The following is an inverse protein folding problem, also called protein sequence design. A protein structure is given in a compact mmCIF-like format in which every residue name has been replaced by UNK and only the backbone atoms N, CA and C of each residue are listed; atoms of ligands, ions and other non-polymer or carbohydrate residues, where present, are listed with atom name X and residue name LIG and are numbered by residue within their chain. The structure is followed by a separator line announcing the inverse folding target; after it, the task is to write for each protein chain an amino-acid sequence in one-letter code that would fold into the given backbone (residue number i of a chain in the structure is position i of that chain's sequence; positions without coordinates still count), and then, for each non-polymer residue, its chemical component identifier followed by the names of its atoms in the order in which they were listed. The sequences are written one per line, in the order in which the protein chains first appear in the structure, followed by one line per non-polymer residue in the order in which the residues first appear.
data_IF_877761548596
#
_entry.id   IF_877761548596
#
_cell.length_a   1.000
_cell.length_b   1.000
_cell.length_c   1.000
_cell.angle_alpha   90.00
_cell.angle_beta   90.00
_cell.angle_gamma   90.00
#
_symmetry.space_group_name_H-M   'P 1'
#
loop_
_entity.id
_entity.type
_entity.pdbx_description
1 polymer ?
#
# COMPACT_ATOMS: atom_id res chain seq x y z
N UNK A 1 -0.09 -25.22 -3.61
CA UNK A 1 0.03 -25.28 -2.62
C UNK A 1 -0.85 -24.47 -1.79
N UNK A 2 -1.83 -24.60 -1.34
CA UNK A 2 -3.12 -23.98 -0.72
C UNK A 2 -3.42 -24.95 0.44
N UNK A 3 -3.30 -25.80 0.36
CA UNK A 3 -4.43 -26.97 0.87
C UNK A 3 -3.98 -27.39 2.31
N UNK A 4 -3.29 -26.69 3.21
CA UNK A 4 -3.42 -26.44 4.55
C UNK A 4 -2.90 -25.03 5.49
N UNK A 5 -3.84 -23.27 4.81
CA UNK A 5 -3.59 -22.73 5.24
C UNK A 5 -4.72 -22.24 6.16
N UNK A 6 -4.44 -22.11 7.45
CA UNK A 6 -5.29 -21.46 8.44
C UNK A 6 -6.91 -20.99 7.84
N UNK A 7 -7.89 -20.37 8.34
CA UNK A 7 -9.03 -20.34 7.60
C UNK A 7 -9.05 -18.55 7.67
N UNK A 8 -8.11 -18.13 8.84
CA UNK A 8 -8.31 -16.72 8.28
C UNK A 8 -7.24 -16.32 7.35
N UNK A 9 -6.19 -17.30 6.97
CA UNK A 9 -4.92 -16.01 6.12
C UNK A 9 -5.92 -16.61 4.85
N UNK A 10 -6.37 -18.29 4.87
CA UNK A 10 -6.85 -18.91 3.47
C UNK A 10 -7.88 -17.30 2.81
N UNK A 11 -8.78 -17.17 3.56
CA UNK A 11 -9.72 -16.09 3.11
C UNK A 11 -9.01 -14.75 2.57
N UNK A 12 -8.12 -14.44 3.54
CA UNK A 12 -7.12 -12.83 3.12
C UNK A 12 -6.66 -13.33 1.67
N UNK A 13 -5.72 -14.53 1.61
CA UNK A 13 -4.87 -15.04 0.25
C UNK A 13 -5.74 -14.82 -0.71
N UNK A 14 -7.08 -15.94 -0.16
CA UNK A 14 -7.82 -16.03 -1.30
C UNK A 14 -8.36 -14.68 -2.33
N UNK A 15 -8.94 -13.63 -1.28
CA UNK A 15 -9.47 -12.65 -1.91
C UNK A 15 -8.57 -11.62 -2.41
N UNK A 16 -7.12 -11.65 -1.64
CA UNK A 16 -5.92 -10.86 -2.90
C UNK A 16 -5.48 -11.31 -4.16
N UNK A 17 -5.74 -12.71 -3.78
CA UNK A 17 -5.46 -13.14 -5.48
C UNK A 17 -6.50 -12.74 -6.08
N UNK A 18 -8.10 -12.85 -5.62
CA UNK A 18 -8.91 -12.34 -6.51
C UNK A 18 -8.70 -11.34 -7.15
N UNK A 19 -8.52 -10.21 -6.13
CA UNK A 19 -8.41 -8.57 -6.67
C UNK A 19 -7.36 -8.66 -7.64
N UNK A 20 -6.28 -9.32 -7.47
CA UNK A 20 -4.67 -9.07 -8.47
C UNK A 20 -5.39 -9.86 -9.62
N UNK A 21 -5.83 -10.74 -9.88
CA UNK A 21 -6.36 -10.98 -10.59
C UNK A 21 -7.36 -10.28 -11.68
N UNK A 22 -7.91 -9.41 -10.92
CA UNK A 22 -8.82 -8.55 -11.42
C UNK A 22 -8.20 -6.97 -12.28
N UNK A 23 -7.13 -6.82 -11.48
CA UNK A 23 -6.19 -6.18 -11.88
C UNK A 23 -5.13 -6.21 -12.83
N UNK A 24 -4.98 -7.51 -13.22
CA UNK A 24 -3.92 -8.01 -14.58
C UNK A 24 -5.21 -7.86 -15.85
N UNK A 25 -6.13 -7.97 -15.78
CA UNK A 25 -7.18 -8.15 -16.26
C UNK A 25 -7.71 -6.86 -17.33
N UNK A 26 -7.20 -5.43 -16.18
CA UNK A 26 -7.92 -4.39 -16.54
C UNK A 26 -6.88 -3.54 -17.14
N UNK A 27 -7.36 -3.01 -18.54
CA UNK A 27 -6.91 -2.14 -19.41
C UNK A 27 -6.70 -0.80 -18.96
N UNK A 28 -7.37 0.09 -17.87
CA UNK A 28 -7.52 1.10 -17.44
C UNK A 28 -6.66 1.16 -15.65
N UNK A 29 -6.07 2.39 -16.14
CA UNK A 29 -5.30 2.40 -15.34
C UNK A 29 -5.70 2.76 -13.80
N UNK A 30 -6.65 3.25 -13.89
CA UNK A 30 -7.43 4.26 -12.97
C UNK A 30 -8.30 2.40 -12.11
N UNK A 31 -8.89 1.98 -12.73
CA UNK A 31 -9.65 0.98 -12.79
C UNK A 31 -8.41 0.02 -11.73
N UNK A 32 -7.04 -0.14 -12.90
CA UNK A 32 -5.81 -1.32 -12.01
C UNK A 32 -5.79 -1.33 -10.74
N UNK A 33 -4.93 0.35 -10.59
CA UNK A 33 -4.97 1.17 -9.08
C UNK A 33 -5.65 0.59 -8.36
N UNK A 34 -7.16 0.97 -8.74
CA UNK A 34 -8.20 0.48 -7.40
C UNK A 34 -7.99 -1.58 -7.31
N UNK A 35 -8.14 -1.68 -8.33
CA UNK A 35 -8.00 -3.32 -8.01
C UNK A 35 -7.00 -3.47 -7.13
N UNK A 36 -5.63 -3.29 -7.32
CA UNK A 36 -4.29 -3.64 -6.83
C UNK A 36 -4.48 -2.82 -5.61
N UNK A 37 -5.13 -1.71 -5.06
CA UNK A 37 -5.44 -1.49 -3.95
C UNK A 37 -6.42 -2.37 -2.85
N UNK A 38 -7.93 -2.69 -3.68
CA UNK A 38 -8.27 -3.97 -3.00
C UNK A 38 -7.58 -5.38 -2.32
N UNK A 39 -6.41 -5.76 -3.59
CA UNK A 39 -5.67 -6.68 -3.65
C UNK A 39 -4.76 -6.08 -2.30
N UNK A 40 -4.39 -5.54 -1.97
CA UNK A 40 -3.26 -5.35 -0.85
C UNK A 40 -4.22 -4.21 0.24
N UNK A 41 -5.09 -4.11 0.51
CA UNK A 41 -5.91 -3.92 1.42
C UNK A 41 -6.68 -5.20 1.82
N UNK A 42 -7.27 -6.53 0.91
CA UNK A 42 -7.14 -7.74 1.63
C UNK A 42 -6.09 -8.36 2.05
N UNK A 43 -4.69 -8.48 1.59
CA UNK A 43 -3.55 -8.61 2.47
C UNK A 43 -3.25 -8.22 3.54
N UNK A 44 -3.58 -7.02 3.68
CA UNK A 44 -3.01 -6.29 5.18
C UNK A 44 -4.16 -5.84 5.62
N UNK A 45 -5.30 -5.60 5.57
CA UNK A 45 -6.85 -5.33 6.60
C UNK A 45 -6.35 -6.46 7.40
N UNK A 46 -5.88 -6.13 9.01
CA UNK A 46 -6.28 -6.57 10.18
C UNK A 46 -7.89 -6.51 11.08
N UNK A 47 -8.59 -7.21 11.24
CA UNK A 47 -9.51 -6.41 12.36
C UNK A 47 -8.91 -5.50 13.52
N UNK A 48 -8.41 -4.52 14.00
CA UNK A 48 -7.64 -4.09 14.36
C UNK A 48 -8.93 -3.85 16.00
N UNK A 49 -8.76 -4.55 17.25
CA UNK A 49 -8.94 -5.14 17.77
C UNK A 49 -9.94 -3.66 18.14
N UNK A 50 -11.79 -3.69 18.27
CA UNK A 50 -12.44 -2.40 18.77
C UNK A 50 -12.52 -1.85 19.72
N UNK A 51 -11.32 -1.80 20.72
CA UNK A 51 -10.92 -1.37 22.14
C UNK A 51 -10.18 -0.23 21.99
N UNK A 52 -9.10 0.12 20.86
CA UNK A 52 -8.10 0.95 20.87
C UNK A 52 -7.74 1.75 19.25
N UNK A 53 -8.64 2.08 18.35
CA UNK A 53 -8.06 2.80 17.51
C UNK A 53 -6.74 3.03 17.12
N UNK A 54 -6.00 1.80 16.58
CA UNK A 54 -4.35 2.53 16.38
C UNK A 54 -4.72 3.44 15.39
N UNK A 55 -3.55 4.47 14.97
CA UNK A 55 -3.16 5.12 13.87
C UNK A 55 -2.84 4.08 12.67
N UNK A 56 -3.40 4.45 11.75
CA UNK A 56 -3.32 3.07 10.86
C UNK A 56 -2.02 3.38 9.73
N UNK A 57 -1.34 4.37 10.19
CA UNK A 57 0.15 4.24 9.86
C UNK A 57 1.28 3.63 10.60
N UNK A 58 0.61 3.45 11.97
CA UNK A 58 1.44 2.69 13.09
C UNK A 58 1.06 0.89 12.69
N UNK A 59 -0.20 0.79 12.51
CA UNK A 59 -0.64 -0.61 11.95
C UNK A 59 -0.22 -0.95 10.85
N UNK A 60 0.43 -0.21 9.30
CA UNK A 60 0.44 -0.51 8.17
C UNK A 60 2.25 -0.40 8.57
N UNK A 61 3.13 -0.26 9.70
CA UNK A 61 4.36 -0.01 9.54
C UNK A 61 5.00 -1.53 10.09
N UNK A 62 4.27 -1.39 11.06
CA UNK A 62 4.29 -3.07 12.10
C UNK A 62 3.88 -4.04 11.34
N UNK A 63 3.07 -4.42 9.97
CA UNK A 63 2.71 -4.98 8.93
C UNK A 63 3.93 -5.26 7.97
N UNK A 64 4.54 -3.90 7.52
CA UNK A 64 5.77 -3.92 6.55
C UNK A 64 6.55 -4.40 7.35
N UNK A 65 7.15 -4.26 8.85
CA UNK A 65 8.42 -4.60 9.01
C UNK A 65 8.60 -6.30 9.51
N UNK A 66 6.91 -6.82 9.30
CA UNK A 66 7.20 -8.18 9.39
C UNK A 66 6.84 -9.10 8.20
N UNK A 67 6.80 -8.11 7.51
CA UNK A 67 6.67 -8.68 5.99
C UNK A 67 8.48 -8.50 5.33
N UNK A 68 8.90 -7.36 5.88
CA UNK A 68 10.83 -7.60 5.22
C UNK A 68 11.34 -8.56 5.98
N UNK A 69 11.31 -8.63 7.68
CA UNK A 69 11.38 -9.37 8.53
C UNK A 69 11.68 -11.41 8.10
N UNK A 70 10.19 -11.54 7.47
CA UNK A 70 10.25 -12.84 6.78
C UNK A 70 10.61 -13.09 5.68
N UNK A 71 10.64 -11.90 4.04
CA UNK A 71 10.90 -12.13 3.26
C UNK A 71 12.61 -12.21 3.16
N UNK A 72 13.12 -13.33 3.77
CA UNK A 72 14.81 -14.11 3.61
C UNK A 72 15.57 -13.92 2.35
N UNK A 73 14.18 -13.84 1.48
CA UNK A 73 14.98 -13.35 -0.76
C UNK A 73 15.39 -12.60 -0.67
N UNK A 74 14.68 -11.23 0.24
CA UNK A 74 14.60 -9.80 0.13
C UNK A 74 13.75 -9.49 -1.20
N UNK A 75 12.72 -10.27 -1.84
CA UNK A 75 12.09 -10.13 -2.89
C UNK A 75 11.65 -8.48 -2.94
N UNK A 76 11.05 -7.90 -1.60
CA UNK A 76 10.48 -6.60 -1.39
C UNK A 76 11.67 -5.80 -1.50
N UNK A 77 12.97 -6.01 -1.19
CA UNK A 77 13.78 -5.06 -1.26
C UNK A 77 14.65 -4.77 -2.71
N UNK A 78 14.19 -6.11 -3.68
CA UNK A 78 14.45 -6.15 -4.97
C UNK A 78 13.45 -5.33 -5.71
N UNK A 79 11.97 -5.35 -5.13
CA UNK A 79 11.43 -4.63 -5.68
C UNK A 79 11.34 -3.48 -5.69
N UNK A 80 11.78 -2.20 -4.66
CA UNK A 80 12.18 -1.19 -4.42
C UNK A 80 13.79 -0.43 -4.98
N UNK A 81 14.71 -1.48 -4.88
CA UNK A 81 15.97 -1.04 -5.63
C UNK A 81 16.36 -1.32 -7.26
N UNK A 82 15.65 -2.56 -7.47
CA UNK A 82 16.12 -3.26 -8.28
C UNK A 82 15.14 -2.85 -9.84
N UNK A 83 13.67 -3.16 -9.47
CA UNK A 83 12.76 -2.81 -10.69
C UNK A 83 12.38 -1.30 -10.81
N UNK A 84 12.33 -0.63 -9.55
CA UNK A 84 11.72 1.07 -9.95
C UNK A 84 12.28 1.83 -9.00
N UNK A 85 13.46 1.85 -8.60
CA UNK A 85 14.73 3.35 -7.95
C UNK A 85 14.09 4.38 -8.42
N UNK A 86 13.61 4.52 -9.44
CA UNK A 86 12.82 5.97 -10.38
C UNK A 86 11.62 6.20 -10.36
N UNK A 87 10.50 5.44 -10.20
CA UNK A 87 9.33 5.47 -10.12
C UNK A 87 9.18 5.96 -8.72
N UNK A 88 9.99 5.42 -7.67
CA UNK A 88 9.46 5.42 -6.48
C UNK A 88 10.15 7.11 -6.03
N UNK A 89 11.54 7.00 -6.31
CA UNK A 89 11.91 8.71 -6.45
C UNK A 89 10.88 9.43 -6.60
N UNK A 90 10.34 9.49 -7.96
CA UNK A 90 9.22 10.36 -8.35
C UNK A 90 7.97 10.20 -7.55
N UNK A 91 7.85 9.14 -7.12
CA UNK A 91 6.24 8.93 -6.50
C UNK A 91 6.58 9.86 -4.64
N UNK A 92 7.98 9.69 -4.15
CA UNK A 92 8.37 10.39 -3.47
C UNK A 92 8.61 11.73 -3.33
N UNK A 93 8.63 12.28 -4.55
CA UNK A 93 9.03 13.64 -4.46
C UNK A 93 8.14 13.88 -5.30
N UNK A 94 6.81 13.88 -5.47
CA UNK A 94 5.66 14.12 -5.62
C UNK A 94 4.84 14.96 -4.36
N UNK A 95 4.43 16.16 -4.66
CA UNK A 95 3.69 16.82 -3.54
C UNK A 95 2.13 16.62 -3.88
N UNK A 96 2.02 16.13 -4.74
CA UNK A 96 0.17 16.38 -5.07
C UNK A 96 -0.08 14.49 -4.28
N UNK A 97 1.00 13.51 -4.19
CA UNK A 97 0.61 12.55 -3.44
C UNK A 97 0.99 12.74 -2.04
N UNK A 98 1.18 14.19 -1.59
CA UNK A 98 1.13 14.19 -0.06
C UNK A 98 0.62 14.81 0.66
N UNK A 99 0.04 14.06 1.40
CA UNK A 99 -1.35 15.09 1.93
C UNK A 99 -0.89 16.10 2.64
N UNK A 100 -0.13 16.38 3.33
CA UNK A 100 -0.08 17.78 4.34
C UNK A 100 -0.06 18.88 2.75
N UNK A 101 0.18 18.97 1.92
CA UNK A 101 0.01 19.62 0.61
C UNK A 101 -1.12 20.17 0.45
N UNK A 102 -1.65 19.21 0.85
CA UNK A 102 -3.63 18.97 0.41
C UNK A 102 -4.09 19.70 1.72
N UNK A 103 -3.74 19.67 2.75
CA UNK A 103 -4.34 20.09 4.26
C UNK A 103 -4.18 21.36 4.07
N UNK A 104 -2.92 21.83 3.72
CA UNK A 104 -2.69 23.32 3.52
C UNK A 104 -3.68 24.13 2.56
N UNK A 105 -4.00 23.60 1.63
CA UNK A 105 -4.89 23.81 -0.13
C UNK A 105 -6.20 23.90 0.58
N UNK A 106 -6.58 23.37 1.20
CA UNK A 106 -7.84 23.18 1.81
C UNK A 106 -8.22 24.15 3.55
N UNK A 107 -7.06 24.75 3.76
CA UNK A 107 -7.37 25.48 4.87
C UNK A 107 -7.20 24.76 6.16
N UNK A 108 -6.93 23.36 6.60
CA UNK A 108 -7.05 23.01 7.47
C UNK A 108 -5.34 23.04 7.90
N UNK A 109 -4.41 23.18 7.98
CA UNK A 109 -2.89 23.72 7.68
C UNK A 109 -2.08 25.03 7.82
N UNK A 110 -1.76 25.97 8.33
CA UNK A 110 -0.98 27.42 7.55
C UNK A 110 -0.54 27.16 6.00
N UNK A 111 -1.05 27.69 5.33
CA UNK A 111 -0.24 28.12 4.13
C UNK A 111 1.37 28.56 4.12
N UNK A 112 1.90 27.44 3.54
CA UNK A 112 3.10 27.13 3.72
C UNK A 112 4.06 26.08 4.30
N UNK A 113 3.75 25.75 5.28
CA UNK A 113 3.84 25.00 6.17
C UNK A 113 4.47 23.17 5.28
N UNK A 114 3.77 22.67 4.50
CA UNK A 114 3.89 21.48 3.75
C UNK A 114 5.31 21.56 2.97
N UNK A 115 5.77 22.77 2.60
CA UNK A 115 7.14 22.76 2.33
C UNK A 115 8.74 21.65 3.27
N UNK A 116 8.28 22.66 4.46
CA UNK A 116 8.85 22.28 5.28
C UNK A 116 8.50 20.75 5.84
N UNK A 117 7.65 20.17 5.63
CA UNK A 117 7.49 19.04 5.91
C UNK A 117 7.99 18.22 4.43
N UNK A 118 7.73 18.77 3.86
CA UNK A 118 8.04 17.77 2.31
C UNK A 118 9.54 17.36 2.05
N UNK A 119 10.16 18.73 2.79
CA UNK A 119 11.66 18.56 2.92
C UNK A 119 12.22 17.64 3.49
N UNK A 120 11.66 17.38 4.85
CA UNK A 120 12.11 16.47 5.61
C UNK A 120 11.44 15.38 5.29
N UNK A 121 11.05 15.04 4.62
CA UNK A 121 10.21 13.52 4.15
C UNK A 121 10.85 13.15 3.15
N UNK A 122 11.70 14.34 1.63
CA UNK A 122 12.17 13.74 1.02
C UNK A 122 13.94 13.64 1.94
N UNK A 123 14.46 14.35 2.62
CA UNK A 123 15.54 13.59 3.55
C UNK A 123 15.54 12.53 4.14
N UNK A 124 13.79 12.07 4.60
CA UNK A 124 13.83 11.12 5.00
C UNK A 124 14.34 9.93 4.17
N UNK A 125 13.06 10.20 3.23
CA UNK A 125 13.67 9.07 1.75
C UNK A 125 14.78 8.71 1.73
N UNK A 126 15.27 9.88 1.26
CA UNK A 126 16.84 9.84 0.96
C UNK A 126 17.67 8.88 1.70
N UNK A 127 17.82 9.00 3.04
CA UNK A 127 18.15 8.15 4.10
C UNK A 127 18.11 7.10 4.19
N UNK A 128 16.68 6.90 4.41
CA UNK A 128 16.35 5.48 3.92
C UNK A 128 16.83 4.26 2.70
N UNK A 129 16.29 5.15 1.39
CA UNK A 129 17.04 4.85 0.26
C UNK A 129 18.26 4.34 0.68
N UNK A 130 19.69 5.14 1.09
CA UNK A 130 20.90 4.80 1.20
C UNK A 130 20.99 4.67 2.34
N UNK A 131 20.56 3.92 3.12
CA UNK A 131 20.83 2.61 4.39
C UNK A 131 20.22 1.25 4.11
N UNK A 132 19.63 1.11 2.57
CA UNK A 132 19.35 -0.16 2.62
C UNK A 132 17.63 -0.60 3.34
N UNK A 133 17.13 0.61 4.11
CA UNK A 133 16.07 0.59 5.21
C UNK A 133 14.52 0.23 3.91
N UNK A 134 14.27 -1.21 4.19
CA UNK A 134 13.40 -1.30 3.17
C UNK A 134 12.18 -0.77 3.94
N UNK A 135 11.35 -1.82 4.68
CA UNK A 135 10.65 -1.46 5.75
C UNK A 135 10.36 0.17 5.83
N UNK A 136 11.15 0.94 5.96
CA UNK A 136 10.77 2.78 5.99
C UNK A 136 10.89 3.30 4.39
N UNK A 137 11.34 2.95 3.66
CA UNK A 137 10.82 3.43 2.17
C UNK A 137 9.69 2.72 1.65
N UNK A 138 9.06 1.72 2.07
CA UNK A 138 7.77 0.93 1.55
C UNK A 138 6.57 1.93 2.43
N UNK A 139 7.09 2.30 3.70
CA UNK A 139 6.12 2.72 4.53
C UNK A 139 6.00 4.23 4.27
N UNK A 140 6.94 4.68 3.53
CA UNK A 140 7.05 6.01 3.01
C UNK A 140 6.10 5.84 1.25
N UNK A 141 6.83 4.95 0.49
CA UNK A 141 6.13 5.15 -0.73
C UNK A 141 3.98 4.22 -0.52
N UNK A 142 3.76 4.03 0.56
CA UNK A 142 2.29 3.56 0.74
C UNK A 142 1.80 4.73 1.49
N UNK A 143 2.46 5.89 2.17
CA UNK A 143 2.10 6.86 2.33
C UNK A 143 1.40 7.59 1.72
N UNK A 144 2.13 7.80 0.04
CA UNK A 144 2.37 8.46 -1.16
C UNK A 144 0.53 8.11 -1.66
N UNK A 145 0.87 6.46 -1.62
CA UNK A 145 0.09 5.68 -2.07
C UNK A 145 -1.63 5.80 -1.44
N UNK A 146 -1.51 6.43 -0.32
CA UNK A 146 -2.96 6.26 0.45
C UNK A 146 -3.45 7.57 0.43
N UNK A 147 -2.70 8.47 0.24
CA UNK A 147 -3.12 9.75 -0.52
C UNK A 147 -4.24 10.25 -1.82
N UNK A 148 -3.03 9.06 -2.51
CA UNK A 148 -3.67 8.62 -3.59
C UNK A 148 -5.10 8.15 -4.10
N UNK A 149 -5.39 7.25 -3.43
CA UNK A 149 -6.37 6.37 -3.43
C UNK A 149 -7.07 7.22 -2.09
N UNK A 150 -6.33 8.39 -1.42
CA UNK A 150 -8.21 8.93 -0.43
C UNK A 150 -8.58 9.95 -2.35
N UNK A 151 -7.72 10.41 -2.84
CA UNK A 151 -8.04 11.34 -3.77
C UNK A 151 -9.39 10.37 -4.44
N UNK A 152 -9.20 9.25 -5.09
CA UNK A 152 -9.82 8.43 -6.27
C UNK A 152 -10.89 7.72 -5.34
N UNK A 153 -10.87 7.59 -3.88
CA UNK A 153 -12.05 6.46 -3.43
C UNK A 153 -12.77 7.33 -2.77
N UNK A 154 -12.78 8.85 -2.47
CA UNK A 154 -13.23 9.62 -1.88
C UNK A 154 -14.35 10.80 -3.31
N UNK A 155 -13.85 10.28 -4.77
CA UNK A 155 -14.81 11.08 -5.42
C UNK A 155 -13.91 12.67 -6.00
N UNK A 156 -12.40 12.87 -4.70
CA UNK A 156 -11.86 13.61 -5.37
C UNK A 156 -10.72 13.74 -6.59
N UNK A 157 -10.85 12.93 -7.56
CA UNK A 157 -10.21 13.27 -8.50
C UNK A 157 -11.24 12.32 -10.38
N UNK A 158 -11.09 13.26 -10.97
CA UNK A 158 -12.02 12.58 -12.41
C UNK A 158 -11.47 11.08 -12.85
N UNK A 159 -12.57 10.14 -13.03
CA UNK A 159 -11.74 8.94 -14.01
C UNK A 159 -11.48 9.58 -15.32
N UNK A 160 -10.52 8.90 -15.77
CA UNK A 160 -9.60 9.37 -16.87
C UNK A 160 -9.37 10.90 -17.72
N UNK A 161 -9.06 11.46 -16.63
CA UNK A 161 -8.55 12.43 -16.48
C UNK A 161 -6.62 12.59 -16.72
N UNK A 162 -6.26 13.94 -17.41
CA UNK A 162 -4.98 14.23 -17.31
C UNK A 162 -4.25 14.73 -16.47
N UNK A 163 -4.76 14.99 -15.42
CA UNK A 163 -4.52 15.77 -14.06
C UNK A 163 -3.48 14.95 -13.25
N UNK A 164 -4.03 14.04 -13.14
CA UNK A 164 -3.68 12.82 -12.05
C UNK A 164 -3.08 11.42 -12.77
N UNK A 165 -3.09 11.74 -13.85
CA UNK A 165 -2.66 10.45 -14.32
C UNK A 165 -1.80 9.79 -14.36
N UNK A 166 -0.18 10.42 -14.28
CA UNK A 166 0.94 9.99 -13.65
C UNK A 166 1.01 9.36 -12.59
N UNK A 167 0.30 9.97 -11.65
CA UNK A 167 0.35 9.18 -9.93
C UNK A 167 -0.05 8.16 -10.32
N UNK A 168 -1.98 7.80 -10.96
CA UNK A 168 -2.22 6.78 -10.95
C UNK A 168 -2.14 6.08 -11.67
N UNK A 169 -0.74 6.24 -12.79
CA UNK A 169 0.15 5.16 -13.35
C UNK A 169 0.96 4.30 -12.58
N UNK A 170 1.68 5.27 -12.24
CA UNK A 170 2.47 5.24 -11.34
C UNK A 170 2.17 4.26 -10.25
N UNK A 171 1.72 4.68 -9.78
CA UNK A 171 1.09 3.90 -8.26
C UNK A 171 0.56 3.25 -8.50
N UNK A 172 0.12 2.49 -9.52
CA UNK A 172 -0.48 1.06 -10.16
C UNK A 172 1.02 0.45 -10.66
N UNK A 173 2.03 0.59 -11.23
CA UNK A 173 3.24 0.09 -11.26
C UNK A 173 3.41 -0.59 -10.37
N UNK A 174 3.75 0.18 -9.19
CA UNK A 174 4.10 0.10 -7.53
C UNK A 174 3.70 -1.38 -7.17
N UNK A 175 1.95 -0.79 -6.95
CA UNK A 175 1.38 -2.09 -6.57
C UNK A 175 1.31 -3.48 -7.39
N UNK A 176 1.67 -2.95 -8.64
CA UNK A 176 1.50 -4.73 -9.04
C UNK A 176 2.62 -4.94 -8.92
N UNK A 177 3.63 -4.93 -8.35
CA UNK A 177 4.99 -5.44 -7.75
C UNK A 177 4.84 -5.72 -6.87
N UNK A 178 4.46 -5.23 -5.74
CA UNK A 178 4.44 -5.09 -4.49
C UNK A 178 3.42 -6.21 -3.93
N UNK A 179 2.01 -6.09 -4.50
CA UNK A 179 1.15 -7.29 -3.86
C UNK A 179 1.33 -8.49 -4.75
N UNK A 180 1.94 -9.16 -5.41
CA UNK A 180 2.52 -10.32 -5.75
C UNK A 180 2.92 -11.13 -4.78
N UNK A 181 4.41 -9.96 -4.37
CA UNK A 181 5.59 -10.48 -3.55
C UNK A 181 4.79 -10.69 -1.99
N UNK A 182 3.81 -9.47 -1.48
CA UNK A 182 3.49 -9.66 -0.33
C UNK A 182 2.44 -10.57 -0.37
N UNK A 183 1.54 -10.83 -1.44
CA UNK A 183 0.87 -11.98 -1.23
C UNK A 183 2.02 -13.92 -0.87
N UNK A 184 2.91 -13.53 -1.64
CA UNK A 184 3.53 -14.74 -1.67
C UNK A 184 4.40 -15.08 -0.88
N UNK A 185 4.82 -14.25 0.02
CA UNK A 185 5.75 -13.68 1.44
C UNK A 185 4.01 -14.55 2.86
N UNK A 186 3.04 -14.07 2.66
CA UNK A 186 1.87 -14.32 3.37
C UNK A 186 1.42 -16.06 3.29
N UNK A 187 1.38 -16.59 1.87
CA UNK A 187 1.57 -17.79 1.42
C UNK A 187 2.64 -18.77 2.10
N UNK A 188 3.50 -18.49 2.08
CA UNK A 188 4.99 -18.77 2.60
C UNK A 188 5.02 -18.70 4.30
N UNK A 189 4.65 -18.19 5.13
CA UNK A 189 4.60 -18.02 6.30
C UNK A 189 3.11 -18.10 6.89
N UNK A 190 2.51 -19.86 6.93
CA UNK A 190 1.22 -19.29 7.35
C UNK A 190 1.01 -20.08 8.81
N UNK A 191 2.28 -20.01 10.12
CA UNK A 191 2.78 -19.54 10.98
C UNK A 191 2.40 -18.66 11.93
N UNK A 192 3.10 -16.87 11.03
CA UNK A 192 3.13 -16.01 11.90
C UNK A 192 1.42 -15.69 11.95
N UNK A 193 1.36 -14.78 12.38
CA UNK A 193 -0.35 -14.17 13.07
C UNK A 193 -0.17 -13.05 11.81
N UNK A 194 -0.96 -12.69 11.30
CA UNK A 194 -1.62 -12.11 10.14
C UNK A 194 -3.11 -11.60 10.39
N UNK A 195 -3.42 -11.56 11.75
CA UNK A 195 -4.46 -10.91 12.06
C UNK A 195 -6.09 -12.11 11.22
N UNK A 196 -7.48 -11.45 12.19
CA UNK A 196 -8.47 -12.04 12.02
C UNK A 196 -9.20 -10.79 10.15
N UNK A 197 -9.22 -11.64 9.63
CA UNK A 197 -10.51 -10.87 8.12
C UNK A 197 -11.38 -10.07 9.13
N UNK A 198 -11.54 -8.38 9.24
CA UNK A 198 -12.64 -8.19 9.42
C UNK A 198 -14.08 -7.87 9.07
N UNK A 199 -14.25 -9.00 7.78
CA UNK A 199 -15.67 -9.06 7.18
C UNK A 199 -15.51 -10.97 6.82
N UNK A 200 -15.68 -11.46 7.80
CA UNK A 200 -15.47 -13.34 8.01
C UNK A 200 -16.65 -13.77 6.89
N UNK A 201 -16.46 -14.74 6.45
CA UNK A 201 -17.56 -15.38 5.66
C UNK A 201 -19.04 -16.25 6.78
N UNK A 202 -19.42 -15.22 6.79
CA UNK A 202 -21.32 -15.50 7.41
C UNK A 202 -21.56 -16.57 6.90
N UNK A 203 -22.03 -17.91 7.11
CA UNK A 203 -22.60 -19.39 6.44
C UNK A 203 -24.16 -18.61 6.47
N UNK A 204 -24.77 -18.20 5.08
CA UNK A 204 -26.16 -17.98 4.96
C UNK A 204 -27.15 -19.05 5.97
N UNK A 205 -27.72 -18.66 6.34
CA UNK A 205 -28.97 -18.81 7.63
C UNK A 205 -29.59 -19.92 6.29
N UNK A 206 -29.87 -20.99 6.43
CA UNK A 206 -30.64 -21.67 6.15
C UNK A 206 -32.28 -21.50 6.21
#
# INVERSE_FOLDING_TARGET
MRDNLPGALDLRVHRALSWLQRAELCDDEDGRFIFLWIAFNAAYAQEMRLEEPMPEQKVLREFLEGLVALDVEKRLSGVVWTAFPNAIRMLLNNQYVFQPYWDCQNGRRPRGEWQGLFERAKVAASRALGSDDTARVLGLVFSRLYTLRNQMMHGGSTWNSSVNREQVRDGANILDQLVPVIIDILMAHPEADWGEPGYPVVASGA
#
